data_IF_541853129105
#
_entry.id   IF_541853129105
#
_cell.length_a   1.000
_cell.length_b   1.000
_cell.length_c   1.000
_cell.angle_alpha   90.00
_cell.angle_beta   90.00
_cell.angle_gamma   90.00
#
_symmetry.space_group_name_H-M   'P 1'
#
loop_
_entity.id
_entity.type
_entity.pdbx_description
1 polymer ?
#
# COMPACT_ATOMS: atom_id res chain seq x y z
N UNK A 1 -25.22 -46.33 -2.14
CA UNK A 1 -24.34 -46.09 -1.73
C UNK A 1 -23.03 -45.77 -2.34
N UNK A 2 -22.27 -46.50 -3.16
CA UNK A 2 -21.20 -45.72 -4.42
C UNK A 2 -21.72 -44.55 -5.24
N UNK A 3 -22.53 -44.41 -5.38
CA UNK A 3 -23.50 -43.06 -6.61
C UNK A 3 -23.69 -42.76 -5.80
N UNK A 4 -24.14 -42.21 -4.46
CA UNK A 4 -24.79 -40.98 -3.59
C UNK A 4 -22.90 -40.71 -2.95
N UNK A 5 -22.15 -41.58 -2.74
CA UNK A 5 -20.25 -40.97 -2.63
C UNK A 5 -19.88 -40.17 -3.98
N UNK A 6 -20.15 -41.00 -4.75
CA UNK A 6 -19.53 -40.16 -6.12
C UNK A 6 -20.34 -39.19 -5.90
N UNK A 7 -21.62 -38.39 -5.70
CA UNK A 7 -22.15 -37.26 -6.42
C UNK A 7 -21.69 -36.69 -5.15
N UNK A 8 -21.51 -36.92 -3.79
CA UNK A 8 -20.57 -36.02 -3.00
C UNK A 8 -19.38 -35.38 -2.67
N UNK A 9 -18.72 -36.56 -3.84
CA UNK A 9 -17.50 -36.13 -3.87
C UNK A 9 -17.31 -35.08 -5.13
N UNK A 10 -17.97 -34.92 -6.41
CA UNK A 10 -18.62 -33.81 -6.99
C UNK A 10 -18.40 -33.00 -6.84
N UNK A 11 -19.81 -32.59 -5.98
CA UNK A 11 -20.02 -31.20 -5.22
C UNK A 11 -19.12 -30.77 -4.10
N UNK A 12 -18.12 -31.39 -3.60
CA UNK A 12 -16.83 -30.89 -2.76
C UNK A 12 -15.88 -30.47 -4.16
N UNK A 13 -15.71 -31.32 -5.25
CA UNK A 13 -14.67 -30.84 -5.74
C UNK A 13 -15.30 -29.61 -7.06
N UNK A 14 -16.99 -29.35 -7.23
CA UNK A 14 -17.15 -28.15 -7.66
C UNK A 14 -17.12 -26.74 -7.00
N UNK A 15 -17.11 -27.64 -5.67
CA UNK A 15 -17.09 -26.00 -4.72
C UNK A 15 -15.70 -25.88 -4.35
N UNK A 16 -15.08 -26.60 -4.65
CA UNK A 16 -13.56 -26.31 -3.66
C UNK A 16 -13.23 -25.57 -4.87
N UNK A 17 -13.35 -25.91 -6.65
CA UNK A 17 -13.27 -25.12 -7.87
C UNK A 17 -13.72 -23.34 -7.21
N UNK A 18 -14.71 -22.91 -7.30
CA UNK A 18 -15.59 -22.11 -7.27
C UNK A 18 -14.70 -21.08 -5.95
N UNK A 19 -14.15 -21.64 -4.69
CA UNK A 19 -13.24 -20.62 -4.13
C UNK A 19 -11.93 -20.07 -4.62
N UNK A 20 -11.13 -21.15 -5.66
CA UNK A 20 -10.12 -20.68 -6.32
C UNK A 20 -10.11 -19.88 -7.32
N UNK A 21 -11.22 -19.40 -7.88
CA UNK A 21 -11.48 -18.29 -8.64
C UNK A 21 -12.17 -16.86 -8.40
N UNK A 22 -12.53 -16.67 -7.09
CA UNK A 22 -13.54 -15.96 -6.64
C UNK A 22 -12.56 -14.75 -7.01
N UNK A 23 -13.42 -14.25 -7.56
CA UNK A 23 -12.79 -13.02 -8.22
C UNK A 23 -13.04 -11.39 -6.88
N UNK A 24 -11.95 -10.85 -6.54
CA UNK A 24 -11.24 -9.95 -5.66
C UNK A 24 -12.20 -8.41 -6.01
N UNK A 25 -12.91 -8.35 -5.20
CA UNK A 25 -14.05 -7.00 -5.40
C UNK A 25 -13.37 -5.79 -4.97
N UNK A 26 -13.01 -5.16 -6.11
CA UNK A 26 -12.38 -3.85 -6.38
C UNK A 26 -11.14 -4.59 -6.11
N UNK A 27 -10.13 -4.96 -6.96
CA UNK A 27 -8.96 -5.28 -6.75
C UNK A 27 -7.95 -3.90 -7.07
N UNK A 28 -8.35 -2.65 -7.45
CA UNK A 28 -7.74 -2.06 -7.47
C UNK A 28 -8.03 -0.98 -6.23
N UNK A 29 -8.99 -0.77 -5.17
CA UNK A 29 -9.29 -0.07 -4.25
C UNK A 29 -8.94 -0.40 -3.37
N UNK A 30 -7.86 -0.12 -1.84
CA UNK A 30 -7.63 -0.22 -0.61
C UNK A 30 -8.36 0.72 -0.38
N UNK A 31 -9.54 -0.23 1.12
CA UNK A 31 -10.08 0.58 1.80
C UNK A 31 -9.42 0.92 3.18
N UNK A 32 -9.42 1.89 3.79
CA UNK A 32 -8.78 1.85 5.30
C UNK A 32 -9.18 2.49 6.29
N UNK A 33 -9.56 2.29 7.23
CA UNK A 33 -10.20 3.05 8.64
C UNK A 33 -9.32 3.76 8.94
N UNK A 34 -9.37 4.94 8.93
CA UNK A 34 -8.35 6.29 9.10
C UNK A 34 -8.79 6.42 10.77
N UNK A 35 -7.98 7.68 11.38
CA UNK A 35 -8.07 7.58 13.33
C UNK A 35 -9.39 8.70 13.15
N UNK A 36 -9.43 9.66 12.16
CA UNK A 36 -9.98 10.60 12.19
C UNK A 36 -10.21 11.17 10.34
N UNK A 37 -10.92 12.58 10.33
CA UNK A 37 -10.56 13.51 9.24
C UNK A 37 -9.88 14.16 9.10
N UNK A 38 -8.67 14.70 7.92
CA UNK A 38 -7.99 15.43 8.25
C UNK A 38 -8.42 17.05 7.83
N UNK A 39 -7.61 17.48 8.89
CA UNK A 39 -8.40 18.78 9.08
C UNK A 39 -7.84 20.21 8.14
N UNK A 40 -6.34 19.51 7.19
CA UNK A 40 -6.21 20.74 5.87
C UNK A 40 -5.86 19.26 5.21
N UNK A 41 -5.33 19.64 3.86
CA UNK A 41 -4.50 18.90 2.68
C UNK A 41 -3.10 20.21 2.57
N UNK A 42 -2.91 21.18 3.10
CA UNK A 42 -2.17 21.90 2.74
C UNK A 42 -0.77 21.60 3.50
N UNK A 43 -0.01 21.03 3.02
CA UNK A 43 1.36 20.73 3.85
C UNK A 43 2.06 21.08 4.79
N UNK A 44 1.99 22.61 3.86
CA UNK A 44 2.50 23.87 5.07
C UNK A 44 2.09 24.01 6.42
N UNK A 45 0.43 23.70 6.39
CA UNK A 45 -0.31 24.10 7.65
C UNK A 45 -0.55 22.23 8.37
N UNK A 46 -0.48 21.49 7.75
CA UNK A 46 -0.50 19.99 8.26
C UNK A 46 0.54 19.55 9.82
N UNK A 47 -0.44 19.56 11.04
CA UNK A 47 0.56 19.07 12.27
C UNK A 47 0.13 17.87 12.38
N UNK A 48 -1.17 16.89 12.26
CA UNK A 48 -1.81 16.35 13.50
C UNK A 48 -1.53 15.23 11.91
N UNK A 49 -1.63 13.32 13.10
CA UNK A 49 -1.72 12.67 12.00
C UNK A 49 -2.26 12.37 11.05
N UNK A 50 -3.89 12.58 11.22
CA UNK A 50 -5.10 12.64 9.75
C UNK A 50 -4.36 13.12 9.01
N UNK A 51 -4.22 14.77 8.81
CA UNK A 51 -3.73 15.26 7.83
C UNK A 51 -2.41 14.52 7.01
N UNK A 52 -1.55 14.48 7.94
CA UNK A 52 -0.04 13.83 7.51
C UNK A 52 -0.36 12.39 6.75
N UNK A 53 -0.99 11.87 6.92
CA UNK A 53 -1.04 10.41 6.43
C UNK A 53 -1.80 10.46 5.06
N UNK A 54 -2.93 11.31 4.95
CA UNK A 54 -3.58 11.74 3.71
C UNK A 54 -2.75 12.25 2.93
N UNK A 55 -1.78 13.50 3.20
CA UNK A 55 -0.82 14.00 2.31
C UNK A 55 0.00 13.19 1.54
N UNK A 56 0.64 11.76 2.50
CA UNK A 56 1.38 11.15 1.81
C UNK A 56 0.67 10.00 0.56
N UNK A 57 -0.20 9.97 0.29
CA UNK A 57 -1.01 9.71 -0.87
C UNK A 57 -1.48 11.04 -2.18
N UNK A 58 -0.98 12.03 -1.47
CA UNK A 58 -1.31 13.21 -2.78
C UNK A 58 -0.11 13.78 -3.45
N UNK A 59 0.95 13.90 -1.94
CA UNK A 59 2.09 14.66 -2.02
C UNK A 59 3.51 13.83 -2.60
N UNK A 60 4.28 13.99 -3.17
CA UNK A 60 5.82 13.19 -3.10
C UNK A 60 6.59 14.11 -2.53
N UNK A 61 7.53 13.44 -1.47
CA UNK A 61 9.04 14.08 -1.51
C UNK A 61 9.87 14.17 -2.01
N UNK A 62 11.21 14.37 -2.02
CA UNK A 62 12.33 14.54 -3.14
C UNK A 62 12.87 13.44 -2.51
N UNK A 63 12.84 12.72 -1.49
CA UNK A 63 13.39 11.16 -0.88
C UNK A 63 12.49 10.21 -0.37
N UNK A 64 12.49 9.54 -0.02
CA UNK A 64 11.58 8.43 0.74
C UNK A 64 12.32 7.37 1.36
N UNK A 65 11.91 6.50 2.69
CA UNK A 65 12.43 4.80 2.68
C UNK A 65 12.55 3.70 1.39
N UNK A 66 13.38 3.11 1.56
CA UNK A 66 13.92 1.98 0.70
C UNK A 66 12.56 0.53 1.24
N UNK A 67 11.17 1.31 0.94
CA UNK A 67 10.24 0.77 1.32
C UNK A 67 9.77 0.14 3.27
N UNK A 68 10.14 -1.33 3.77
CA UNK A 68 10.42 -1.31 5.15
C UNK A 68 12.35 -0.75 5.15
N UNK A 69 12.55 -0.93 4.90
CA UNK A 69 14.63 -0.63 4.95
C UNK A 69 14.13 0.92 5.40
N UNK A 70 14.17 1.25 7.05
CA UNK A 70 13.88 2.84 7.49
C UNK A 70 15.82 3.12 7.54
N UNK A 71 16.94 2.41 7.14
CA UNK A 71 18.17 2.87 7.20
C UNK A 71 19.06 3.19 5.88
N UNK A 72 17.88 2.84 5.07
CA UNK A 72 18.05 3.43 3.20
C UNK A 72 16.93 4.48 2.96
N UNK A 73 17.89 5.37 2.33
CA UNK A 73 17.20 6.10 1.26
C UNK A 73 16.81 5.84 0.39
N UNK A 74 15.94 6.15 -0.88
CA UNK A 74 16.17 6.14 -1.95
C UNK A 74 15.38 7.77 -2.79
N UNK A 75 16.08 8.15 -4.11
CA UNK A 75 15.03 8.99 -4.29
C UNK A 75 13.72 8.40 -5.12
N UNK A 76 13.31 10.60 -4.90
CA UNK A 76 11.49 10.03 -5.68
C UNK A 76 11.21 10.97 -6.76
N UNK A 77 11.68 12.51 -6.10
CA UNK A 77 11.39 13.25 -7.21
C UNK A 77 12.85 14.03 -7.27
N UNK A 78 13.70 13.71 -6.55
CA UNK A 78 14.83 13.95 -6.37
C UNK A 78 15.91 12.86 -7.52
N UNK A 79 16.95 13.41 -8.22
CA UNK A 79 17.50 12.66 -9.21
C UNK A 79 18.44 11.81 -8.43
N UNK A 80 19.06 11.73 -7.48
CA UNK A 80 20.12 10.82 -6.54
C UNK A 80 20.04 11.27 -5.17
N UNK A 81 19.94 10.69 -4.11
CA UNK A 81 20.40 11.03 -3.07
C UNK A 81 21.50 11.58 -2.48
N UNK A 82 20.94 13.17 -2.19
CA UNK A 82 21.93 13.88 -1.27
C UNK A 82 23.50 13.24 -0.59
N UNK A 83 24.74 13.36 -0.82
CA UNK A 83 25.81 12.64 0.12
C UNK A 83 27.22 13.96 0.36
N UNK A 84 27.55 13.68 0.96
CA UNK A 84 29.16 14.67 0.60
C UNK A 84 29.85 14.20 -0.41
N UNK A 85 29.82 12.79 -0.95
CA UNK A 85 30.71 12.53 -1.73
C UNK A 85 30.43 13.20 -3.43
N UNK A 86 29.01 13.23 -3.60
CA UNK A 86 27.81 13.94 -4.87
C UNK A 86 27.98 15.11 -4.72
N UNK A 87 28.71 15.81 -3.21
CA UNK A 87 28.91 17.45 -2.90
C UNK A 87 27.28 17.86 -3.06
N UNK A 88 26.44 17.10 -3.21
CA UNK A 88 25.06 18.02 -2.54
C UNK A 88 24.37 18.25 -1.47
N UNK A 89 25.58 17.79 -0.14
CA UNK A 89 25.64 18.18 0.72
C UNK A 89 27.18 19.23 1.36
N UNK A 90 26.74 20.32 1.59
CA UNK A 90 27.85 21.12 1.47
C UNK A 90 27.72 21.99 3.23
N UNK A 91 28.82 22.37 3.61
CA UNK A 91 28.92 23.80 4.89
C UNK A 91 28.73 24.59 4.83
#
# INVERSE_FOLDING_TARGET
>A
MKKILVLTWLLVFVLGISVAFAEIKNPDTYVYLHIGEPDTLDPGYAYDNASGEVLTYIYENLISYDGVNLQKFIPILATEIPTVENGLIQD
#
